data_IF_000455626717
#
_entry.id   IF_000455626717
#
_cell.length_a   1.000
_cell.length_b   1.000
_cell.length_c   1.000
_cell.angle_alpha   90.00
_cell.angle_beta   90.00
_cell.angle_gamma   90.00
#
_symmetry.space_group_name_H-M   'P 1'
#
loop_
_entity.id
_entity.type
_entity.pdbx_description
1 polymer ?
#
# COMPACT_ATOMS: atom_id res chain seq x y z
N UNK A 1 -5.76 22.60 10.47
CA UNK A 1 -6.07 20.93 9.63
C UNK A 1 -4.68 20.48 9.02
N UNK A 2 -4.29 19.61 9.16
CA UNK A 2 -3.35 18.70 8.94
C UNK A 2 -3.39 18.23 7.36
N UNK A 3 -2.74 18.94 6.26
CA UNK A 3 -3.19 18.95 5.22
C UNK A 3 -3.09 17.87 4.31
N UNK A 4 -3.79 16.15 3.97
CA UNK A 4 -3.50 15.03 3.70
C UNK A 4 -2.67 15.48 2.21
N UNK A 5 -3.05 16.51 1.39
CA UNK A 5 -3.31 16.80 0.03
C UNK A 5 -1.51 17.18 -0.12
N UNK A 6 -0.95 18.31 0.79
CA UNK A 6 0.31 18.47 0.67
C UNK A 6 0.78 17.19 1.29
N UNK A 7 0.62 16.36 2.01
CA UNK A 7 1.77 15.54 2.31
C UNK A 7 1.98 13.93 1.16
N UNK A 8 0.73 14.46 0.10
CA UNK A 8 0.56 13.51 -0.73
C UNK A 8 1.25 14.23 -1.99
N UNK A 9 1.53 15.39 -2.33
CA UNK A 9 2.11 15.83 -3.31
C UNK A 9 3.70 15.62 -3.01
N UNK A 10 4.08 16.23 -1.47
CA UNK A 10 5.65 15.86 -1.18
C UNK A 10 6.09 14.30 -1.69
N UNK A 11 5.22 13.30 -1.24
CA UNK A 11 5.51 11.74 -1.64
C UNK A 11 5.61 11.68 -2.86
N UNK A 12 4.60 12.30 -3.91
CA UNK A 12 4.37 11.74 -5.27
C UNK A 12 5.75 12.35 -5.73
N UNK A 13 5.89 13.62 -5.61
CA UNK A 13 7.25 14.81 -6.25
C UNK A 13 8.45 13.88 -5.76
N UNK A 14 8.86 13.73 -4.76
CA UNK A 14 9.43 12.62 -4.38
C UNK A 14 9.97 11.11 -5.14
N UNK A 15 8.60 10.62 -5.09
CA UNK A 15 8.57 9.49 -6.01
C UNK A 15 8.97 9.69 -7.14
N UNK A 16 8.86 11.01 -7.98
CA UNK A 16 8.60 10.95 -9.44
C UNK A 16 9.99 11.33 -9.66
N UNK A 17 10.94 12.45 -8.79
CA UNK A 17 12.06 13.15 -9.29
C UNK A 17 12.74 12.50 -8.70
N UNK A 18 13.02 11.75 -7.21
CA UNK A 18 14.29 11.04 -6.68
C UNK A 18 14.53 10.03 -6.70
N UNK A 19 12.95 8.70 -7.57
CA UNK A 19 13.36 7.39 -8.04
C UNK A 19 12.85 7.42 -9.43
N UNK A 20 12.12 7.75 -9.54
CA UNK A 20 12.49 7.96 -11.79
C UNK A 20 10.87 7.17 -11.68
N UNK A 21 10.10 6.99 -10.85
CA UNK A 21 8.71 6.06 -10.84
C UNK A 21 8.34 6.81 -12.23
N UNK A 22 7.14 6.04 -12.95
CA UNK A 22 6.75 6.15 -14.25
C UNK A 22 5.51 7.09 -13.90
N UNK A 23 4.79 7.95 -14.95
CA UNK A 23 3.45 9.00 -14.47
C UNK A 23 2.33 7.66 -14.40
N UNK A 24 2.28 6.71 -14.84
CA UNK A 24 1.45 5.65 -14.12
C UNK A 24 1.31 5.10 -12.93
N UNK A 25 2.23 4.59 -12.43
CA UNK A 25 2.84 4.67 -11.15
C UNK A 25 2.77 5.64 -9.69
N UNK A 26 2.76 7.05 -10.61
CA UNK A 26 2.83 8.16 -10.11
C UNK A 26 0.81 8.05 -10.13
N UNK A 27 0.07 8.52 -10.90
CA UNK A 27 -0.92 8.51 -10.78
C UNK A 27 -1.78 7.27 -10.09
N UNK A 28 -0.79 6.10 -9.91
CA UNK A 28 -1.38 4.71 -9.41
C UNK A 28 -1.75 5.24 -8.05
N UNK A 29 -0.67 5.76 -7.46
CA UNK A 29 -0.19 6.40 -5.84
C UNK A 29 -0.95 7.52 -5.19
N UNK A 30 -1.46 8.14 -6.08
CA UNK A 30 -2.48 9.71 -5.84
C UNK A 30 -3.87 8.79 -5.46
N UNK A 31 -4.00 8.11 -6.13
CA UNK A 31 -5.38 7.51 -6.39
C UNK A 31 -5.68 6.46 -5.13
N UNK A 32 -4.59 5.99 -4.70
CA UNK A 32 -4.71 5.38 -3.96
C UNK A 32 -4.51 5.44 -2.45
N UNK A 33 -4.14 6.37 -2.29
CA UNK A 33 -3.78 7.70 -1.12
C UNK A 33 -4.78 8.32 -0.82
N UNK A 34 -5.78 9.11 -1.90
CA UNK A 34 -7.17 9.60 -2.16
C UNK A 34 -8.30 8.88 -1.54
N UNK A 35 -7.86 7.70 -1.99
CA UNK A 35 -9.53 6.64 -1.54
C UNK A 35 -9.13 5.98 -0.22
N UNK A 36 -7.88 5.87 0.34
CA UNK A 36 -7.89 5.68 1.48
C UNK A 36 -8.34 7.07 2.49
N UNK A 37 -7.71 8.41 2.40
CA UNK A 37 -8.32 9.36 3.32
C UNK A 37 -9.78 9.74 3.15
N UNK A 38 -10.58 9.24 2.05
CA UNK A 38 -11.97 9.16 1.90
C UNK A 38 -12.75 8.10 3.02
N UNK A 39 -11.88 6.69 3.06
CA UNK A 39 -12.29 5.87 3.10
C UNK A 39 -12.03 5.55 5.17
N UNK A 40 -10.83 6.53 5.51
CA UNK A 40 -10.95 6.11 6.61
C UNK A 40 -11.53 7.55 7.67
N UNK A 41 -11.40 8.87 6.48
CA UNK A 41 -12.13 10.39 6.97
C UNK A 41 -11.33 10.53 8.13
N UNK A 42 -9.99 10.56 8.23
CA UNK A 42 -8.86 11.09 8.78
C UNK A 42 -7.81 11.67 8.43
N UNK A 43 -6.97 12.99 8.65
CA UNK A 43 -5.32 13.17 8.39
C UNK A 43 -4.78 11.62 8.19
N UNK A 44 -3.75 11.66 7.22
CA UNK A 44 -3.16 10.29 6.89
C UNK A 44 -2.11 10.35 8.44
N UNK A 45 -2.40 11.82 8.57
CA UNK A 45 -1.16 11.85 10.35
C UNK A 45 -1.55 10.97 11.27
N UNK A 46 -2.73 11.21 11.24
CA UNK A 46 -3.81 10.52 12.35
C UNK A 46 -4.31 9.35 12.07
N UNK A 47 -3.90 8.56 10.95
CA UNK A 47 -4.45 7.08 10.99
C UNK A 47 -3.53 5.98 11.57
N UNK A 48 -4.47 5.47 12.36
CA UNK A 48 -3.89 4.35 13.63
C UNK A 48 -3.64 2.82 12.88
N UNK A 49 -2.86 2.03 13.00
CA UNK A 49 -2.95 1.03 12.49
C UNK A 49 -4.18 -0.03 12.21
N UNK A 50 -4.86 0.19 13.47
CA UNK A 50 -6.89 -0.57 13.44
C UNK A 50 -7.60 0.17 12.31
N UNK A 51 -6.91 1.51 11.80
CA UNK A 51 -7.83 2.03 10.58
C UNK A 51 -7.50 1.23 9.19
N UNK A 52 -6.14 1.16 9.49
CA UNK A 52 -5.52 0.29 8.13
C UNK A 52 -6.04 -1.11 8.03
N UNK A 53 -6.05 -2.07 9.08
CA UNK A 53 -6.59 -3.11 8.87
C UNK A 53 -8.24 -3.07 8.85
N UNK A 54 -8.69 -2.27 9.33
CA UNK A 54 -10.17 -1.82 8.73
C UNK A 54 -10.46 -1.46 7.32
N UNK A 55 -9.25 -0.53 6.79
CA UNK A 55 -9.36 -0.21 5.64
C UNK A 55 -8.98 -1.91 4.44
N UNK A 56 -8.26 -2.63 4.58
CA UNK A 56 -7.92 -3.71 4.49
C UNK A 56 -8.89 -4.84 4.59
N UNK A 57 -9.73 -5.09 5.75
CA UNK A 57 -10.84 -5.89 5.73
C UNK A 57 -12.13 -5.43 4.60
N UNK A 58 -12.08 -4.19 4.37
CA UNK A 58 -12.77 -3.03 3.79
C UNK A 58 -12.83 -3.55 2.27
N UNK A 59 -11.43 -3.80 2.13
CA UNK A 59 -11.13 -3.84 0.61
C UNK A 59 -11.51 -5.53 -0.42
N UNK A 60 -11.00 -6.60 0.67
CA UNK A 60 -11.22 -7.63 0.85
C UNK A 60 -12.83 -8.16 0.52
N UNK A 61 -13.72 -7.59 1.53
CA UNK A 61 -14.99 -7.78 1.38
C UNK A 61 -15.77 -6.78 0.25
N UNK A 62 -15.19 -5.97 -0.57
CA UNK A 62 -15.59 -5.19 -1.36
C UNK A 62 -15.32 -6.05 -3.22
N UNK A 63 -14.51 -6.96 -2.48
CA UNK A 63 -14.50 -7.58 -4.11
C UNK A 63 -13.13 -7.02 -5.09
N UNK A 64 -12.34 -6.38 -4.34
CA UNK A 64 -11.32 -5.86 -5.00
C UNK A 64 -10.04 -7.02 -5.15
N UNK A 65 -9.51 -6.94 -6.41
CA UNK A 65 -8.69 -8.10 -7.01
C UNK A 65 -7.39 -7.64 -5.75
N UNK A 66 -7.02 -9.47 -6.06
CA UNK A 66 -5.28 -9.45 -5.03
C UNK A 66 -4.48 -8.07 -5.82
N UNK A 67 -4.21 -8.21 -6.88
CA UNK A 67 -2.92 -7.23 -7.36
C UNK A 67 -3.51 -5.60 -6.89
N UNK A 68 -4.87 -5.41 -6.95
CA UNK A 68 -5.13 -3.27 -6.66
C UNK A 68 -4.83 -3.74 -5.00
N UNK A 69 -5.61 -4.95 -4.17
CA UNK A 69 -4.72 -4.81 -2.57
C UNK A 69 -3.20 -4.76 -2.17
N UNK A 70 -2.51 -5.42 -3.01
CA UNK A 70 -1.18 -5.70 -2.67
C UNK A 70 -1.18 -3.95 -3.16
N UNK A 71 -1.38 -3.00 -4.43
CA UNK A 71 -0.46 -2.32 -4.63
C UNK A 71 -1.09 -0.92 -4.04
N UNK A 72 -2.26 -1.06 -3.42
CA UNK A 72 -2.70 -0.61 -2.33
C UNK A 72 -2.04 -0.17 -0.95
N UNK A 73 -1.13 -1.91 -0.96
CA UNK A 73 -0.68 -1.98 1.04
C UNK A 73 1.20 -1.46 0.24
N UNK A 74 1.04 -1.61 -0.83
CA UNK A 74 2.69 -1.01 -0.58
C UNK A 74 2.90 0.35 -1.09
N UNK A 75 1.81 0.85 -1.80
CA UNK A 75 1.47 2.09 -1.67
C UNK A 75 1.79 3.09 -0.45
N UNK A 76 0.88 2.81 0.04
CA UNK A 76 0.21 2.78 1.91
C UNK A 76 2.02 2.52 2.82
N UNK A 77 2.38 1.57 2.45
CA UNK A 77 3.81 1.24 3.16
C UNK A 77 4.97 2.57 2.41
N UNK A 78 4.82 2.90 1.71
CA UNK A 78 6.11 3.23 0.96
C UNK A 78 5.54 5.20 1.61
N UNK A 79 4.21 5.38 1.25
CA UNK A 79 3.91 6.38 1.96
C UNK A 79 4.40 7.16 3.41
N UNK A 80 4.21 6.23 4.59
CA UNK A 80 4.24 6.12 5.89
C UNK A 80 5.99 6.05 6.17
N UNK A 81 6.71 5.24 5.33
CA UNK A 81 7.90 5.44 5.28
C UNK A 81 8.70 6.52 5.04
N UNK A 82 8.30 6.93 3.72
CA UNK A 82 9.20 8.08 3.42
C UNK A 82 8.97 9.38 4.74
N UNK A 83 7.63 9.34 5.07
CA UNK A 83 7.07 10.83 5.83
C UNK A 83 8.03 10.37 7.36
N UNK A 84 8.06 9.01 7.69
CA UNK A 84 8.60 8.78 8.95
C UNK A 84 10.66 9.28 8.71
N UNK A 85 11.24 8.56 7.31
CA UNK A 85 12.31 9.07 7.24
C UNK A 85 12.60 10.41 6.87
N UNK A 86 11.79 11.38 6.71
CA UNK A 86 11.86 12.56 6.36
C UNK A 86 11.64 13.68 7.82
N UNK A 87 11.04 12.86 8.68
CA UNK A 87 10.84 13.19 10.40
C UNK A 87 9.37 13.85 10.22
N UNK A 88 8.60 13.82 9.16
CA UNK A 88 6.80 14.56 9.17
C UNK A 88 6.11 13.40 9.68
N UNK A 89 6.73 11.86 10.37
CA UNK A 89 6.00 11.57 10.72
C UNK A 89 6.90 10.99 12.22
N UNK A 90 6.34 10.82 13.39
CA UNK A 90 7.08 9.67 14.47
C UNK A 90 7.26 8.58 14.40
N UNK A 91 6.00 7.81 14.26
CA UNK A 91 5.84 6.76 14.05
C UNK A 91 4.88 5.63 12.57
N UNK A 92 5.54 4.93 12.03
CA UNK A 92 4.56 4.21 10.85
C UNK A 92 3.58 3.07 11.44
N UNK A 93 2.30 3.33 11.33
CA UNK A 93 1.14 3.13 11.40
C UNK A 93 0.89 1.73 10.63
N UNK A 94 2.21 1.34 9.38
CA UNK A 94 2.05 0.37 8.54
C UNK A 94 3.24 -1.30 8.92
N UNK A 95 3.35 -0.72 10.39
CA UNK A 95 4.98 -1.56 10.77
C UNK A 95 4.60 -3.05 10.93
N UNK A 96 3.20 -2.75 11.41
CA UNK A 96 2.51 -4.46 12.14
C UNK A 96 1.67 -4.55 11.15
N UNK A 97 1.37 -4.41 9.85
CA UNK A 97 0.97 -4.77 8.65
C UNK A 97 1.43 -5.50 8.13
N UNK A 98 1.49 -6.69 8.61
CA UNK A 98 1.63 -8.24 7.57
C UNK A 98 0.86 -8.50 6.97
N UNK A 99 1.56 -8.51 5.40
CA UNK A 99 1.07 -9.55 4.43
C UNK A 99 0.70 -10.67 4.70
N UNK A 100 0.02 -11.59 4.18
CA UNK A 100 0.70 -12.86 4.69
C UNK A 100 1.63 -13.45 4.50
N UNK A 101 1.93 -13.87 5.73
CA UNK A 101 3.55 -13.90 6.17
C UNK A 101 4.47 -14.29 5.07
N UNK A 102 5.92 -13.63 5.33
CA UNK A 102 6.88 -13.64 4.96
C UNK A 102 7.80 -13.25 5.92
N UNK A 103 8.60 -14.03 6.79
CA UNK A 103 9.67 -13.52 7.86
C UNK A 103 11.27 -12.88 7.16
N UNK A 104 11.32 -11.54 6.99
CA UNK A 104 12.33 -11.16 6.73
C UNK A 104 12.43 -10.08 7.16
N UNK A 105 13.93 -9.08 7.58
CA UNK A 105 13.38 -7.89 8.31
C UNK A 105 13.15 -7.11 6.93
N UNK A 106 12.65 -6.15 7.03
CA UNK A 106 12.02 -4.96 5.94
C UNK A 106 13.29 -4.46 5.74
N UNK A 107 14.18 -4.50 4.57
CA UNK A 107 15.23 -3.95 3.85
C UNK A 107 14.94 -1.94 3.96
N UNK A 108 15.60 -1.50 4.09
CA UNK A 108 16.46 0.07 4.22
C UNK A 108 15.70 0.09 2.48
N UNK A 109 14.93 1.00 2.42
CA UNK A 109 14.21 0.77 0.76
C UNK A 109 13.59 -0.42 -0.01
N UNK A 110 12.49 -0.44 -0.14
CA UNK A 110 11.84 -1.50 -0.69
C UNK A 110 12.13 -1.45 -2.20
N UNK A 111 13.27 -2.22 -2.85
CA UNK A 111 13.58 -1.75 -4.01
C UNK A 111 12.61 -2.39 -5.33
N UNK A 112 12.31 -1.56 -6.77
CA UNK A 112 10.95 -1.74 -7.28
C UNK A 112 11.01 -3.30 -7.68
N UNK A 113 12.05 -3.94 -7.24
CA UNK A 113 12.38 -5.45 -7.93
C UNK A 113 11.56 -6.39 -6.66
N UNK A 114 11.30 -5.85 -4.84
CA UNK A 114 10.87 -6.47 -4.07
C UNK A 114 9.37 -5.92 -4.32
N UNK A 115 8.65 -4.92 -4.60
CA UNK A 115 7.43 -4.82 -4.74
C UNK A 115 6.99 -5.17 -5.75
N UNK A 116 7.95 -5.43 -6.96
CA UNK A 116 7.33 -6.69 -8.10
C UNK A 116 7.53 -8.27 -7.58
N UNK A 117 8.12 -8.48 -6.57
CA UNK A 117 8.76 -9.84 -6.09
C UNK A 117 6.86 -9.94 -4.94
N UNK A 118 6.47 -8.92 -4.02
CA UNK A 118 5.25 -8.71 -3.33
C UNK A 118 4.25 -8.71 -4.04
N UNK A 119 4.05 -8.06 -5.69
CA UNK A 119 3.08 -8.12 -6.50
C UNK A 119 2.78 -9.88 -7.21
N UNK A 120 4.05 -10.49 -7.75
CA UNK A 120 4.12 -11.70 -7.84
C UNK A 120 3.66 -12.70 -6.71
N UNK A 121 3.85 -12.69 -5.70
CA UNK A 121 3.25 -13.45 -4.84
C UNK A 121 1.72 -13.19 -4.45
N UNK A 122 1.36 -11.84 -4.69
CA UNK A 122 -0.11 -11.96 -5.15
C UNK A 122 -0.87 -12.48 -6.11
N UNK A 123 0.07 -12.43 -7.25
CA UNK A 123 -0.42 -13.38 -8.15
C UNK A 123 0.00 -14.92 -8.62
N UNK A 124 0.69 -15.46 -7.92
CA UNK A 124 0.55 -16.70 -7.34
C UNK A 124 -0.61 -17.19 -6.59
N UNK A 125 -1.04 -16.31 -5.51
CA UNK A 125 -2.17 -16.52 -4.71
C UNK A 125 -3.12 -16.30 -5.48
N UNK A 126 -3.45 -15.92 -7.08
CA UNK A 126 -4.51 -15.76 -7.13
C UNK A 126 -4.82 -16.99 -8.66
N UNK A 127 -3.72 -17.72 -8.75
CA UNK A 127 -3.14 -18.90 -9.26
C UNK A 127 -3.69 -19.89 -8.30
N UNK A 128 -3.30 -19.66 -7.17
CA UNK A 128 -3.86 -21.39 -6.63
C UNK A 128 -4.82 -21.11 -6.08
N UNK A 129 -5.87 -19.97 -6.04
CA UNK A 129 -7.12 -19.86 -5.67
C UNK A 129 -8.34 -20.53 -6.70
N UNK A 130 -7.61 -20.73 -8.22
CA UNK A 130 -8.80 -21.07 -9.32
C UNK A 130 -8.02 -22.72 -9.94
N UNK A 131 -7.06 -23.44 -8.81
CA UNK A 131 -6.95 -24.88 -9.13
C UNK A 131 -7.79 -25.64 -8.23
N UNK A 132 -8.99 -24.90 -7.37
CA UNK A 132 -10.02 -25.58 -6.53
C UNK A 132 -11.59 -26.13 -6.76
N UNK A 133 -11.60 -25.72 -8.28
CA UNK A 133 -12.99 -25.88 -8.60
C UNK A 133 -12.70 -26.79 -9.89
N UNK A 134 -12.38 -28.20 -9.88
CA UNK A 134 -13.33 -28.94 -10.91
C UNK A 134 -14.19 -29.34 -10.32
N UNK A 135 -15.48 -28.63 -10.89
CA UNK A 135 -16.35 -28.99 -10.70
C UNK A 135 -17.02 -30.59 -11.30
N UNK A 136 -17.00 -31.86 -10.69
CA UNK A 136 -17.73 -32.64 -11.04
C UNK A 136 -19.79 -32.27 -10.73
N UNK A 137 -19.69 -33.28 -12.22
CA UNK A 137 -20.97 -32.84 -12.79
C UNK A 137 -22.03 -34.51 -12.36
#
# INVERSE_FOLDING_TARGET
MKNNQALIENFLEAKFGEEGLSENTILAYSRDLEQICKKVGKSLVDVSQSDLEQYFIYLKNSGHSKSTTARRLSTIKQFYKFHVEKGFLSTDPTAQLTGPRSSKPLPKTLSVGEVEALLQVAKIMEGLNMSGLEIDV
#
